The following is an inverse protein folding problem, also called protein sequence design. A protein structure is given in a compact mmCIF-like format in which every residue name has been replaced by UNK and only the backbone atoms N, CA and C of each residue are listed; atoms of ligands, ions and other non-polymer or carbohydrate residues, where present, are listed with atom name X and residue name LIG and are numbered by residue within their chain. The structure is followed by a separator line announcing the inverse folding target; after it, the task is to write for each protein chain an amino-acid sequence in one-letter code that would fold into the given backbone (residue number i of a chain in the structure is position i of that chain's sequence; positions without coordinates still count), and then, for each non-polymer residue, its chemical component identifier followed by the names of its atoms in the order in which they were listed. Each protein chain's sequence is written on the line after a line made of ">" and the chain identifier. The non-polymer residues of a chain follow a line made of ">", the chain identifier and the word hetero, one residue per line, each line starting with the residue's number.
data_IF_991459933961
#
_entry.id   IF_991459933961
#
_cell.length_a   1.000
_cell.length_b   1.000
_cell.length_c   1.000
_cell.angle_alpha   90.00
_cell.angle_beta   90.00
_cell.angle_gamma   90.00
#
_symmetry.space_group_name_H-M   'P 1'
#
loop_
_entity.id
_entity.type
_entity.pdbx_description
1 polymer ?
#
# COMPACT_ATOMS: atom_id res chain seq x y z
N UNK A 1 8.56 3.91 -11.80
CA UNK A 1 7.80 2.68 -11.26
C UNK A 1 7.26 1.63 -12.38
N UNK A 2 8.54 0.90 -13.02
CA UNK A 2 8.06 -0.04 -13.49
C UNK A 2 7.15 -1.47 -12.97
N UNK A 3 6.97 -1.60 -11.82
CA UNK A 3 6.12 -2.27 -11.26
C UNK A 3 4.42 -2.36 -11.63
N UNK A 4 4.11 -0.99 -12.01
CA UNK A 4 2.72 -0.39 -12.66
C UNK A 4 2.61 -0.57 -13.91
N UNK A 5 3.20 -1.32 -14.38
CA UNK A 5 2.99 -1.23 -16.26
C UNK A 5 3.20 -2.70 -16.97
N UNK A 6 4.86 -2.86 -16.51
CA UNK A 6 5.87 -4.01 -17.18
C UNK A 6 5.04 -5.23 -17.06
N UNK A 7 4.45 -6.08 -15.89
CA UNK A 7 4.00 -7.31 -16.02
C UNK A 7 2.68 -6.85 -15.99
N UNK A 8 1.64 -5.97 -16.32
CA UNK A 8 0.27 -6.24 -16.74
C UNK A 8 -0.02 -7.36 -17.08
N UNK A 9 0.33 -8.10 -18.02
CA UNK A 9 -0.06 -9.60 -18.56
C UNK A 9 0.41 -10.35 -18.02
N UNK A 10 1.19 -10.85 -16.54
CA UNK A 10 1.68 -11.45 -16.07
C UNK A 10 1.07 -11.50 -14.87
N UNK A 11 0.42 -12.64 -14.33
CA UNK A 11 0.17 -12.95 -13.02
C UNK A 11 0.57 -12.44 -12.00
N UNK A 12 1.85 -13.19 -12.14
CA UNK A 12 3.09 -12.64 -11.12
C UNK A 12 3.26 -11.16 -11.16
N UNK A 13 2.50 -10.31 -11.77
CA UNK A 13 3.23 -9.00 -11.35
C UNK A 13 1.84 -8.62 -10.22
N UNK A 14 1.04 -9.53 -10.20
CA UNK A 14 0.08 -8.63 -8.85
C UNK A 14 -0.59 -9.74 -7.73
N UNK A 15 -0.63 -9.16 -6.68
CA UNK A 15 -0.67 -10.07 -5.47
C UNK A 15 -1.56 -9.54 -4.81
N UNK A 16 -2.70 -10.27 -4.41
CA UNK A 16 -4.21 -9.51 -3.45
C UNK A 16 -3.12 -9.68 -2.25
N UNK A 17 -3.62 -8.52 -1.18
CA UNK A 17 -3.12 -8.93 -0.24
C UNK A 17 -4.57 -9.26 1.00
N UNK A 18 -5.34 -8.18 0.90
CA UNK A 18 -6.97 -8.39 1.54
C UNK A 18 -7.50 -8.62 0.36
N UNK A 19 -8.12 -9.69 0.15
CA UNK A 19 -9.69 -9.95 -1.17
C UNK A 19 -10.57 -9.91 -0.58
N UNK A 20 -11.03 -9.71 1.03
CA UNK A 20 -12.03 -10.03 1.94
C UNK A 20 -12.25 -9.18 2.77
N UNK A 21 -11.52 -7.59 2.92
CA UNK A 21 -11.90 -7.00 3.32
C UNK A 21 -12.95 -5.88 3.15
N UNK A 22 -14.17 -6.26 2.65
CA UNK A 22 -15.20 -5.71 2.16
C UNK A 22 -16.12 -4.95 3.46
N UNK A 23 -15.80 -5.47 4.35
CA UNK A 23 -16.64 -4.46 5.50
C UNK A 23 -16.16 -3.58 5.74
N UNK A 24 -14.84 -3.22 5.72
CA UNK A 24 -13.91 -1.69 5.48
C UNK A 24 -14.20 -1.13 4.08
N UNK A 25 -14.69 -2.20 3.38
CA UNK A 25 -14.49 -1.64 1.41
C UNK A 25 -12.90 -0.72 1.31
N UNK A 26 -11.89 -1.87 2.25
CA UNK A 26 -10.49 -1.41 1.96
C UNK A 26 -10.51 -2.32 0.35
N UNK A 27 -9.23 -2.15 -0.41
CA UNK A 27 -8.87 -2.91 -1.26
C UNK A 27 -7.32 -2.72 -1.34
N UNK A 28 -6.39 -4.09 -1.02
CA UNK A 28 -5.36 -3.83 -0.78
C UNK A 28 -4.49 -5.04 -1.80
N UNK A 29 -3.63 -4.41 -2.14
CA UNK A 29 -2.92 -5.37 -3.55
C UNK A 29 -1.35 -4.84 -3.52
N UNK A 30 -0.44 -5.93 -3.67
CA UNK A 30 0.74 -5.68 -4.42
C UNK A 30 1.48 -5.77 -5.91
N UNK A 31 1.93 -5.09 -6.46
CA UNK A 31 2.04 -4.96 -7.74
C UNK A 31 3.94 -5.20 -7.95
N UNK A 32 4.82 -5.54 -9.14
CA UNK A 32 5.52 -6.26 -8.93
C UNK A 32 6.16 -6.07 -9.93
N UNK A 33 7.59 -6.07 -10.11
CA UNK A 33 8.50 -5.87 -10.89
C UNK A 33 10.21 -6.81 -10.54
N UNK A 34 10.23 -8.18 -10.38
CA UNK A 34 11.11 -8.46 -9.79
C UNK A 34 11.33 -8.47 -8.73
N UNK A 35 12.54 -8.11 -7.76
CA UNK A 35 12.40 -7.39 -6.23
C UNK A 35 11.84 -6.58 -5.74
N UNK A 36 12.14 -5.23 -6.86
CA UNK A 36 10.86 -4.56 -6.54
C UNK A 36 9.10 -4.57 -6.23
N UNK A 37 9.13 -3.84 -5.48
CA UNK A 37 7.35 -3.98 -4.82
C UNK A 37 6.79 -2.60 -4.81
N UNK A 38 5.50 -2.23 -5.05
CA UNK A 38 4.57 -1.08 -5.22
C UNK A 38 3.38 -2.19 -4.37
N UNK A 39 3.01 -1.58 -3.02
CA UNK A 39 1.74 -1.83 -1.97
C UNK A 39 0.65 -0.67 -2.57
N UNK A 40 -0.68 -0.97 -3.13
CA UNK A 40 -1.30 0.15 -3.15
C UNK A 40 -2.62 -0.43 -1.85
N UNK A 41 -3.08 0.64 -1.56
CA UNK A 41 -3.99 0.46 -0.73
C UNK A 41 -4.86 1.30 -1.22
N UNK A 42 -6.46 1.61 -1.39
CA UNK A 42 -7.67 2.33 -1.66
C UNK A 42 -8.67 2.12 0.18
N UNK A 43 -8.65 3.03 0.33
CA UNK A 43 -10.26 3.21 1.03
C UNK A 43 -11.74 4.09 0.80
N UNK A 44 -12.10 2.92 0.21
CA UNK A 44 -13.04 3.61 -0.39
C UNK A 44 -14.84 4.01 0.60
N UNK A 45 -14.38 4.65 1.44
CA UNK A 45 -14.84 4.61 2.26
C UNK A 45 -14.55 6.16 2.60
N UNK A 46 -15.60 7.23 4.00
CA UNK A 46 -15.12 8.27 4.11
C UNK A 46 -14.63 8.20 5.08
N UNK A 47 -14.40 6.96 5.91
CA UNK A 47 -14.03 6.85 7.70
C UNK A 47 -12.62 6.78 7.41
N UNK A 48 -11.77 7.71 7.70
CA UNK A 48 -10.37 7.29 7.98
C UNK A 48 -9.80 6.12 8.94
N UNK A 49 -8.83 5.33 8.61
CA UNK A 49 -8.14 4.48 9.25
C UNK A 49 -6.73 4.50 9.89
N UNK A 50 -6.86 4.49 11.24
CA UNK A 50 -5.47 5.31 11.69
C UNK A 50 -4.33 4.37 11.69
N UNK A 51 -4.71 3.09 12.05
CA UNK A 51 -3.49 1.99 11.93
C UNK A 51 -4.16 0.99 10.94
N UNK A 52 -3.82 1.01 9.96
CA UNK A 52 -4.43 0.04 8.81
C UNK A 52 -3.10 -1.03 9.04
N UNK A 53 -3.12 -2.12 8.93
CA UNK A 53 -1.77 -2.64 8.86
C UNK A 53 -1.68 -3.49 7.20
N UNK A 54 -0.98 -3.07 6.59
CA UNK A 54 -0.67 -4.01 5.13
C UNK A 54 0.81 -4.80 5.36
N UNK A 55 0.62 -6.12 4.98
CA UNK A 55 1.70 -7.14 4.61
C UNK A 55 2.32 -6.57 3.24
N UNK A 56 3.43 -7.06 3.65
CA UNK A 56 4.87 -7.35 2.50
C UNK A 56 5.52 -7.83 2.54
N UNK A 57 6.60 -8.37 1.19
CA UNK A 57 7.26 -9.48 0.86
C UNK A 57 8.56 -9.44 1.27
N UNK A 58 8.75 -7.87 2.22
CA UNK A 58 10.36 -7.66 2.94
C UNK A 58 10.31 -6.56 3.91
N UNK A 59 10.75 -6.27 5.08
CA UNK A 59 10.89 -5.60 6.00
C UNK A 59 11.58 -4.81 5.17
N UNK A 60 11.91 -3.18 6.12
CA UNK A 60 12.75 -2.22 5.51
C UNK A 60 11.43 -1.27 5.20
N UNK A 61 12.12 -0.06 4.47
CA UNK A 61 11.77 1.12 4.44
C UNK A 61 10.71 1.06 2.86
N UNK A 62 9.51 1.82 3.40
CA UNK A 62 8.43 2.12 1.94
C UNK A 62 8.29 3.66 1.71
N UNK A 63 8.52 4.02 0.79
CA UNK A 63 8.24 5.27 0.36
C UNK A 63 7.18 5.32 -0.32
N UNK A 64 5.82 6.25 0.54
CA UNK A 64 5.11 6.94 -0.39
C UNK A 64 5.39 7.96 -1.46
N UNK A 65 4.69 6.70 -2.79
CA UNK A 65 4.77 7.45 -3.78
C UNK A 65 3.36 8.71 -4.24
N UNK A 66 2.46 8.05 -3.75
CA UNK A 66 1.17 8.59 -4.02
C UNK A 66 0.52 8.88 -2.87
N UNK A 67 -0.53 9.71 -2.36
CA UNK A 67 -1.42 10.10 -1.70
C UNK A 67 -2.39 10.41 -2.56
N UNK A 68 -3.71 9.70 -2.87
CA UNK A 68 -4.63 11.11 -3.25
C UNK A 68 -5.18 12.10 -2.96
N UNK A 69 -4.94 11.63 -1.04
CA UNK A 69 -5.81 12.84 -0.31
C UNK A 69 -4.53 13.86 0.08
N UNK A 70 -3.41 14.31 -0.64
CA UNK A 70 -2.33 15.16 -0.51
C UNK A 70 -3.39 16.26 -0.60
N UNK A 71 -2.96 17.67 0.17
CA UNK A 71 -3.05 18.70 -0.27
C UNK A 71 -3.04 19.13 -1.16
N UNK A 72 -2.03 19.18 -1.97
CA UNK A 72 -2.13 19.53 -3.34
C UNK A 72 -3.04 18.93 -4.82
N UNK A 73 -3.85 18.02 -4.40
CA UNK A 73 -4.83 17.34 -5.03
C UNK A 73 -6.19 18.07 -4.79
N UNK A 74 -5.80 19.02 -3.13
CA UNK A 74 -7.47 19.12 -2.70
C UNK A 74 -7.71 18.23 -1.95
N UNK A 75 -7.03 17.24 -1.22
CA UNK A 75 -7.07 16.11 -0.14
C UNK A 75 -7.00 17.05 1.21
N UNK A 76 -7.14 16.13 2.14
CA UNK A 76 -6.76 16.46 4.02
C UNK A 76 -5.77 16.52 3.78
N UNK A 77 -4.99 15.89 3.59
CA UNK A 77 -3.79 15.53 4.22
C UNK A 77 -3.41 14.51 4.98
N UNK A 78 -4.41 13.65 5.83
CA UNK A 78 -5.06 12.52 6.21
C UNK A 78 -3.25 11.93 6.16
N UNK A 79 -2.77 10.96 7.40
CA UNK A 79 -1.62 10.26 7.13
C UNK A 79 -0.38 10.79 7.10
N UNK A 80 -0.66 11.79 6.40
CA UNK A 80 0.94 12.48 6.22
C UNK A 80 2.59 11.99 6.25
N UNK A 81 2.78 10.88 6.00
CA UNK A 81 3.42 10.28 6.20
C UNK A 81 4.49 10.00 4.72
N UNK A 82 5.62 10.28 4.46
CA UNK A 82 6.64 9.98 3.48
C UNK A 82 6.71 9.06 3.18
N UNK A 83 7.36 7.78 3.93
CA UNK A 83 8.01 6.57 4.52
C UNK A 83 7.26 5.87 6.02
N UNK A 84 6.80 4.49 5.72
CA UNK A 84 6.83 3.60 6.83
C UNK A 84 7.98 2.86 6.83
N UNK A 85 7.71 1.85 7.63
CA UNK A 85 9.08 0.99 8.10
C UNK A 85 8.07 -0.35 8.36
N UNK A 86 8.52 -1.18 7.54
CA UNK A 86 8.05 -3.14 7.42
C UNK A 86 8.55 -3.50 8.67
N UNK A 87 8.17 -4.48 9.25
CA UNK A 87 9.00 -5.43 10.25
C UNK A 87 8.70 -6.94 9.94
N UNK A 88 9.37 -7.72 10.53
CA UNK A 88 8.85 -9.02 10.10
C UNK A 88 8.00 -9.50 10.93
N UNK A 89 6.88 -10.15 10.44
CA UNK A 89 6.00 -10.53 10.79
C UNK A 89 4.66 -10.54 10.17
N UNK A 90 4.43 -12.11 10.40
CA UNK A 90 3.38 -12.49 9.04
C UNK A 90 2.09 -11.86 9.21
N UNK A 91 1.89 -11.34 8.23
CA UNK A 91 0.38 -10.66 8.14
C UNK A 91 0.02 -10.62 6.84
N UNK A 92 -1.78 -10.92 6.26
CA UNK A 92 -2.30 -10.62 4.33
C UNK A 92 -1.39 -11.63 3.98
N UNK A 93 -0.74 -12.77 4.49
CA UNK A 93 0.15 -14.04 3.42
C UNK A 93 1.51 -13.50 3.00
N UNK A 94 2.04 -12.58 3.87
CA UNK A 94 3.07 -11.41 3.36
C UNK A 94 4.37 -11.63 4.92
N UNK A 95 5.31 -12.28 4.23
CA UNK A 95 6.31 -12.34 6.14
C UNK A 95 6.94 -10.78 6.52
N UNK A 96 6.83 -9.91 6.30
CA UNK A 96 6.65 -8.55 6.72
C UNK A 96 5.56 -7.56 6.58
N UNK A 97 5.23 -6.91 7.52
CA UNK A 97 4.27 -5.66 7.63
C UNK A 97 4.10 -4.29 8.32
N UNK A 98 4.07 -3.26 7.52
CA UNK A 98 3.95 -1.99 8.53
C UNK A 98 2.67 -1.20 9.28
N UNK A 99 2.52 -0.31 9.85
CA UNK A 99 0.76 0.04 10.27
C UNK A 99 1.00 1.34 8.95
N UNK A 100 0.12 1.82 9.41
CA UNK A 100 -0.53 3.20 8.36
C UNK A 100 -1.70 3.76 8.49
N UNK A 101 -1.33 5.30 8.20
CA UNK A 101 -2.69 5.56 8.63
C UNK A 101 -3.64 5.98 6.58
N UNK A 102 -4.57 5.07 6.43
CA UNK A 102 -5.07 5.61 5.42
C UNK A 102 -6.24 6.45 5.61
N UNK A 103 -5.94 7.87 4.20
CA UNK A 103 -7.25 8.38 4.24
C UNK A 103 -8.49 8.14 4.03
N UNK A 104 -9.83 9.24 3.93
CA UNK A 104 -11.11 8.93 3.66
C UNK A 104 -10.85 8.54 2.42
N UNK A 105 -11.58 8.02 1.47
CA UNK A 105 -11.73 7.88 0.05
C UNK A 105 -10.50 7.79 -0.64
N UNK A 106 -9.82 7.58 -0.33
CA UNK A 106 -8.22 8.00 -0.90
C UNK A 106 -7.17 6.34 -1.23
N UNK A 107 -6.71 6.95 -2.21
CA UNK A 107 -5.68 5.87 -2.36
C UNK A 107 -4.45 6.09 -2.21
N UNK A 108 -3.45 4.97 -1.55
CA UNK A 108 -2.10 5.82 -0.87
C UNK A 108 -1.17 4.33 -1.77
N UNK A 109 -0.12 5.06 -2.43
CA UNK A 109 0.78 4.12 -3.34
C UNK A 109 2.04 3.93 -2.46
N UNK A 110 2.36 2.92 -2.17
CA UNK A 110 4.07 3.01 -1.40
C UNK A 110 5.19 2.48 -2.43
N UNK A 111 6.57 2.40 -2.52
CA UNK A 111 6.93 1.88 -3.15
C UNK A 111 8.55 1.59 -2.06
N UNK A 112 9.05 0.31 -2.33
CA UNK A 112 10.06 -0.72 -1.53
C UNK A 112 11.24 0.37 -1.80
N UNK A 113 11.66 1.06 -0.71
CA UNK A 113 13.33 1.58 -1.56
C UNK A 113 14.35 0.27 -1.08
N UNK A 114 14.39 0.00 -2.71
CA UNK A 114 15.80 -0.71 -2.60
C UNK A 114 16.87 -0.13 -2.08
N UNK A 115 17.43 -0.94 -1.39
CA UNK A 115 18.59 -0.33 -0.82
C UNK A 115 20.00 -0.57 -1.83
#
# INVERSE_FOLDING_TARGET
>A
HPELWRQDADPAGFTWLDPDDRDHSIYSYLRRDGDRTVVVLLNLTPVPRHHYRAGVPCAGAYQVILSSDDPRYGGSGFGGVDRVHAEWGSWQGQPAAFPIGLPPLGAVLLASTTG
#
